data_IF_151101723775
#
_entry.id   IF_151101723775
#
_cell.length_a   1.000
_cell.length_b   1.000
_cell.length_c   1.000
_cell.angle_alpha   90.00
_cell.angle_beta   90.00
_cell.angle_gamma   90.00
#
_symmetry.space_group_name_H-M   'P 1'
#
loop_
_entity.id
_entity.type
_entity.pdbx_description
1 polymer ?
#
# COMPACT_ATOMS: atom_id res chain seq x y z
N UNK A 1 -49.74 -41.99 -18.79
CA UNK A 1 -48.24 -42.93 -19.12
C UNK A 1 -47.73 -42.24 -17.32
N UNK A 2 -47.35 -43.05 -16.85
CA UNK A 2 -47.16 -43.14 -15.58
C UNK A 2 -45.62 -42.87 -15.49
N UNK A 3 -45.34 -42.17 -14.41
CA UNK A 3 -44.32 -41.36 -14.32
C UNK A 3 -43.15 -42.42 -13.62
N UNK A 4 -41.97 -42.91 -13.75
CA UNK A 4 -41.30 -43.92 -12.83
C UNK A 4 -39.83 -42.91 -12.25
N UNK A 5 -39.65 -42.47 -11.16
CA UNK A 5 -39.16 -41.89 -10.51
C UNK A 5 -37.65 -42.47 -10.20
N UNK A 6 -36.66 -43.02 -10.48
CA UNK A 6 -35.51 -43.41 -10.26
C UNK A 6 -34.68 -43.12 -9.13
N UNK A 7 -34.97 -43.11 -8.20
CA UNK A 7 -34.29 -42.62 -6.72
C UNK A 7 -32.92 -43.90 -6.59
N UNK A 8 -31.95 -43.04 -7.30
CA UNK A 8 -31.01 -43.57 -6.99
C UNK A 8 -30.63 -43.33 -4.90
N UNK A 9 -30.60 -43.83 -4.41
CA UNK A 9 -30.28 -44.09 -2.66
C UNK A 9 -29.04 -44.80 -2.72
N UNK A 10 -27.69 -43.45 -2.90
CA UNK A 10 -26.23 -43.83 -2.43
C UNK A 10 -26.05 -43.57 -0.91
N UNK A 11 -25.90 -44.71 -0.27
CA UNK A 11 -25.76 -44.20 0.78
C UNK A 11 -23.84 -44.67 0.83
N UNK A 12 -23.71 -43.01 1.04
CA UNK A 12 -21.98 -43.11 1.45
C UNK A 12 -21.53 -43.52 3.18
N UNK A 13 -20.43 -44.13 2.81
CA UNK A 13 -19.80 -44.42 3.97
C UNK A 13 -19.04 -43.79 4.50
N UNK A 14 -19.05 -42.26 4.61
CA UNK A 14 -17.93 -41.19 5.25
C UNK A 14 -18.11 -41.56 6.93
N UNK A 15 -17.43 -42.78 7.28
CA UNK A 15 -16.79 -43.49 8.55
C UNK A 15 -16.16 -42.02 9.06
N UNK A 16 -16.38 -42.00 10.56
CA UNK A 16 -15.91 -40.60 10.87
C UNK A 16 -14.24 -41.07 10.59
N UNK A 17 -13.31 -40.14 10.77
CA UNK A 17 -12.00 -39.66 11.76
C UNK A 17 -12.30 -38.49 12.39
N UNK A 18 -12.78 -38.22 13.42
CA UNK A 18 -12.19 -37.24 14.76
C UNK A 18 -10.99 -36.83 14.82
N UNK A 19 -10.43 -36.13 13.76
CA UNK A 19 -8.65 -36.04 14.00
C UNK A 19 -8.87 -34.91 14.95
N UNK A 20 -8.56 -35.56 16.22
CA UNK A 20 -7.68 -34.35 17.26
C UNK A 20 -6.70 -33.87 16.95
N UNK A 21 -6.71 -32.55 16.38
CA UNK A 21 -5.83 -31.75 16.07
C UNK A 21 -5.47 -30.86 17.17
N UNK A 22 -4.94 -31.69 18.19
CA UNK A 22 -4.22 -30.54 19.08
C UNK A 22 -2.86 -30.79 18.61
N UNK A 23 -2.12 -30.45 17.64
CA UNK A 23 -0.70 -29.91 16.95
C UNK A 23 -1.04 -28.48 17.10
N UNK A 24 -0.70 -27.80 17.75
CA UNK A 24 -0.58 -26.25 18.24
C UNK A 24 0.73 -25.86 17.02
N UNK A 25 0.57 -25.36 16.50
CA UNK A 25 2.12 -24.37 15.61
C UNK A 25 2.49 -24.18 16.67
N UNK A 26 4.01 -24.94 16.97
CA UNK A 26 5.00 -24.95 17.63
C UNK A 26 5.77 -23.80 16.90
N UNK A 27 5.65 -22.13 16.92
CA UNK A 27 6.32 -21.51 15.95
C UNK A 27 7.84 -21.34 16.58
N UNK A 28 8.57 -22.17 15.56
CA UNK A 28 9.74 -22.36 16.15
C UNK A 28 10.42 -20.56 15.57
N UNK A 29 10.82 -20.14 16.68
CA UNK A 29 11.42 -18.83 17.04
C UNK A 29 12.59 -19.07 15.87
N UNK A 30 12.58 -18.48 14.49
CA UNK A 30 13.68 -17.78 14.25
C UNK A 30 15.33 -17.34 14.79
N UNK A 31 16.08 -18.22 14.52
CA UNK A 31 17.16 -17.54 15.28
C UNK A 31 17.47 -16.53 14.66
N UNK A 32 18.11 -15.34 15.72
CA UNK A 32 18.02 -14.03 15.46
C UNK A 32 19.32 -13.32 15.00
N UNK A 33 20.16 -14.24 14.62
CA UNK A 33 21.56 -13.87 14.07
C UNK A 33 21.19 -14.20 12.66
N UNK A 34 20.33 -15.11 12.03
CA UNK A 34 20.12 -15.50 10.54
C UNK A 34 19.31 -14.07 9.82
N UNK A 35 18.75 -13.71 10.68
CA UNK A 35 17.02 -13.01 10.52
C UNK A 35 17.66 -11.21 10.21
N UNK A 36 19.02 -11.09 10.21
CA UNK A 36 18.71 -9.80 9.91
C UNK A 36 19.69 -9.09 8.77
N UNK A 37 19.86 -10.53 7.92
CA UNK A 37 20.30 -10.37 6.70
C UNK A 37 19.38 -9.70 5.17
N UNK A 38 19.93 -8.85 4.65
CA UNK A 38 19.15 -8.77 3.47
C UNK A 38 19.35 -9.36 2.21
N UNK A 39 18.74 -10.87 1.63
CA UNK A 39 19.32 -11.22 0.37
C UNK A 39 19.33 -10.13 -0.71
N UNK A 40 17.99 -8.92 -0.74
CA UNK A 40 17.78 -7.90 -1.63
C UNK A 40 18.77 -7.20 -1.98
N UNK A 41 20.05 -7.32 -1.08
CA UNK A 41 21.16 -6.22 -0.92
C UNK A 41 22.63 -6.40 -0.64
N UNK A 42 22.99 -7.81 -1.68
CA UNK A 42 24.50 -8.31 -1.71
C UNK A 42 24.09 -9.24 -0.56
N UNK A 43 23.04 -9.91 0.33
CA UNK A 43 23.70 -9.87 1.66
C UNK A 43 24.08 -8.97 2.67
N UNK A 44 23.48 -7.69 2.50
CA UNK A 44 23.70 -6.72 3.57
C UNK A 44 23.25 -7.29 5.21
N UNK A 45 24.56 -7.15 6.01
CA UNK A 45 23.99 -7.35 7.02
C UNK A 45 23.47 -6.55 7.78
N UNK A 46 23.16 -6.70 8.69
CA UNK A 46 22.53 -5.22 9.88
C UNK A 46 23.05 -5.81 11.62
N UNK A 47 23.47 -5.02 11.89
CA UNK A 47 23.54 -5.02 13.22
C UNK A 47 22.44 -5.03 14.52
N UNK A 48 21.37 -4.78 13.75
CA UNK A 48 20.35 -4.84 15.19
C UNK A 48 18.75 -5.47 13.97
N UNK A 49 18.10 -5.41 14.32
CA UNK A 49 16.45 -5.74 14.13
C UNK A 49 16.16 -3.96 13.36
N UNK A 50 16.44 -2.89 14.20
CA UNK A 50 15.78 -1.63 13.98
C UNK A 50 16.55 -1.47 12.22
N UNK A 51 18.02 -2.04 12.65
CA UNK A 51 18.39 -1.10 11.43
C UNK A 51 18.37 -1.93 10.49
N UNK A 52 17.60 -2.91 10.52
CA UNK A 52 17.63 -3.90 9.18
C UNK A 52 15.90 -3.17 8.75
N UNK A 53 15.02 -2.81 9.52
CA UNK A 53 13.81 -2.01 9.33
C UNK A 53 14.06 -0.80 8.23
N UNK A 54 14.85 0.00 9.10
CA UNK A 54 15.67 1.00 8.56
C UNK A 54 15.83 1.03 6.75
N UNK A 55 16.85 -0.05 6.88
CA UNK A 55 17.53 -0.64 5.19
C UNK A 55 16.18 -0.78 4.44
N UNK A 56 15.36 -1.56 4.94
CA UNK A 56 14.08 -1.78 3.88
C UNK A 56 12.98 -0.84 3.36
N UNK A 57 13.68 0.18 4.23
CA UNK A 57 12.48 1.89 4.60
C UNK A 57 13.48 2.72 3.02
N UNK A 58 15.06 2.28 3.43
CA UNK A 58 15.74 3.28 2.66
C UNK A 58 15.76 3.20 1.08
N UNK A 59 16.19 4.40 0.19
CA UNK A 59 16.45 4.17 -1.24
C UNK A 59 17.02 3.03 -1.81
N UNK A 60 18.75 3.05 -1.18
CA UNK A 60 18.85 2.22 -1.78
C UNK A 60 18.98 0.38 -2.07
N UNK A 61 17.84 -0.07 -1.07
CA UNK A 61 16.95 -1.11 -0.84
C UNK A 61 15.88 -1.08 -1.87
N UNK A 62 15.20 0.07 -1.91
CA UNK A 62 13.92 0.34 -3.17
C UNK A 62 14.34 -0.08 -4.06
N UNK A 63 15.87 0.49 -4.27
CA UNK A 63 16.72 0.80 -6.05
C UNK A 63 17.16 -0.67 -6.23
N UNK A 64 17.58 -1.64 -5.51
CA UNK A 64 18.17 -2.86 -5.74
C UNK A 64 17.13 -3.97 -5.81
N UNK A 65 15.88 -3.31 -4.88
CA UNK A 65 14.52 -4.37 -5.40
C UNK A 65 14.17 -4.04 -6.52
N UNK A 66 13.87 -2.74 -7.31
CA UNK A 66 13.76 -2.58 -8.89
C UNK A 66 14.68 -3.63 -10.07
N UNK A 67 16.16 -3.35 -9.84
CA UNK A 67 16.53 -4.10 -10.20
C UNK A 67 16.99 -5.38 -10.50
N UNK A 68 16.21 -6.31 -9.08
CA UNK A 68 15.86 -7.36 -9.67
C UNK A 68 15.14 -7.75 -10.02
N UNK A 69 13.92 -6.70 -9.92
CA UNK A 69 12.97 -7.21 -10.58
C UNK A 69 13.05 -7.25 -12.50
N UNK A 70 13.85 -6.38 -12.65
CA UNK A 70 14.34 -6.28 -13.93
C UNK A 70 15.82 -7.50 -14.20
N UNK A 71 15.88 -8.01 -13.45
CA UNK A 71 16.59 -9.44 -13.60
C UNK A 71 17.87 -8.83 -13.79
N UNK A 72 18.45 -6.98 -12.66
CA UNK A 72 19.90 -7.04 -13.14
C UNK A 72 20.52 -7.31 -11.66
N UNK A 73 21.71 -7.16 -12.02
CA UNK A 73 22.75 -7.38 -10.50
C UNK A 73 22.17 -6.41 -9.40
N UNK A 74 21.85 -6.74 -8.25
CA UNK A 74 22.03 -5.81 -6.80
C UNK A 74 23.31 -4.76 -7.37
N UNK A 75 23.57 -3.38 -6.67
CA UNK A 75 24.40 -2.37 -6.41
C UNK A 75 24.93 -2.50 -4.66
N UNK A 76 26.23 -2.29 -4.78
CA UNK A 76 26.75 -2.15 -3.56
C UNK A 76 26.49 -0.28 -3.12
N UNK A 77 26.27 -0.28 -1.82
CA UNK A 77 26.13 0.78 -1.04
C UNK A 77 27.07 1.99 -2.15
N UNK A 78 28.35 1.88 -2.01
CA UNK A 78 29.10 2.89 -2.42
C UNK A 78 28.87 3.74 -4.41
N UNK A 79 28.77 2.31 -5.20
CA UNK A 79 28.11 2.48 -6.18
C UNK A 79 26.61 3.24 -6.33
N UNK A 80 25.78 3.04 -5.30
CA UNK A 80 24.41 3.53 -5.62
C UNK A 80 25.01 5.04 -4.89
N UNK A 81 25.85 5.22 -3.77
CA UNK A 81 26.11 6.84 -3.63
C UNK A 81 26.35 8.08 -4.26
N UNK A 82 27.57 7.06 -5.45
CA UNK A 82 28.25 7.94 -6.61
C UNK A 82 26.93 7.76 -7.64
N UNK A 83 26.74 7.34 -7.92
CA UNK A 83 25.18 7.39 -8.68
C UNK A 83 24.32 8.53 -8.29
N UNK A 84 23.99 8.49 -6.89
CA UNK A 84 22.69 9.11 -6.69
C UNK A 84 23.66 10.92 -6.53
N UNK A 85 25.27 10.94 -6.56
CA UNK A 85 25.09 11.96 -6.29
C UNK A 85 25.82 12.57 -7.70
N UNK A 86 25.79 11.98 -8.91
CA UNK A 86 25.62 12.16 -10.09
C UNK A 86 24.44 12.72 -10.68
N UNK A 87 23.55 11.86 -9.99
CA UNK A 87 22.08 12.13 -10.66
C UNK A 87 21.28 13.51 -10.40
N UNK A 88 21.71 13.76 -8.79
CA UNK A 88 21.45 15.16 -8.38
C UNK A 88 22.53 16.64 -8.68
N UNK A 89 23.26 15.88 -8.95
CA UNK A 89 24.15 17.31 -9.65
C UNK A 89 23.80 16.95 -10.79
N UNK A 90 23.15 16.76 -11.80
CA UNK A 90 22.21 16.46 -13.03
C UNK A 90 20.89 16.94 -13.21
N UNK A 91 20.35 16.78 -12.16
CA UNK A 91 18.57 16.25 -12.24
C UNK A 91 18.29 16.55 -11.21
N UNK A 92 18.56 17.11 -10.14
CA UNK A 92 17.58 17.51 -9.14
C UNK A 92 16.15 18.34 -9.46
N UNK A 93 16.17 18.91 -10.71
CA UNK A 93 14.57 19.66 -11.29
C UNK A 93 13.31 18.83 -11.63
N UNK A 94 13.64 17.72 -12.39
CA UNK A 94 12.48 16.95 -13.06
C UNK A 94 11.65 16.14 -11.89
N UNK A 95 12.30 15.38 -11.75
CA UNK A 95 11.39 14.27 -10.75
C UNK A 95 10.24 14.91 -9.60
N UNK A 96 10.13 16.14 -9.04
CA UNK A 96 9.74 16.72 -8.15
C UNK A 96 7.92 16.88 -9.08
N UNK A 97 8.14 17.22 -10.07
CA UNK A 97 6.84 17.41 -11.05
C UNK A 97 6.05 16.73 -11.16
N UNK A 98 6.24 15.04 -11.04
CA UNK A 98 5.31 14.12 -11.06
C UNK A 98 4.53 14.04 -10.19
N UNK A 99 4.47 13.95 -8.97
CA UNK A 99 3.16 14.31 -8.09
C UNK A 99 2.10 15.08 -7.85
N UNK A 100 2.35 15.70 -9.03
CA UNK A 100 1.62 17.32 -8.56
C UNK A 100 0.27 17.28 -9.64
N UNK A 101 0.12 16.38 -10.34
CA UNK A 101 -0.52 15.78 -11.08
C UNK A 101 -1.71 15.26 -11.06
N UNK A 102 -1.50 14.41 -9.89
CA UNK A 102 -2.45 13.12 -9.30
C UNK A 102 -3.74 13.73 -8.22
N UNK A 103 -3.68 15.37 -7.57
CA UNK A 103 -4.44 16.10 -6.92
C UNK A 103 -4.88 16.75 -7.30
N UNK A 104 -3.88 17.66 -8.16
CA UNK A 104 -5.06 19.07 -8.84
C UNK A 104 -6.61 18.99 -9.44
N UNK A 105 -7.28 18.08 -9.99
CA UNK A 105 -8.24 17.66 -10.38
C UNK A 105 -9.37 17.46 -9.76
N UNK A 106 -9.29 17.11 -8.57
CA UNK A 106 -9.79 16.53 -7.38
C UNK A 106 -10.14 18.10 -6.40
N UNK A 107 -8.85 18.41 -6.16
CA UNK A 107 -8.95 19.79 -5.21
C UNK A 107 -9.73 20.80 -6.20
N UNK A 108 -9.65 21.30 -7.31
CA UNK A 108 -10.54 22.10 -8.25
C UNK A 108 -12.02 21.62 -8.10
N UNK A 109 -12.08 20.45 -7.79
CA UNK A 109 -13.92 20.02 -8.25
C UNK A 109 -14.28 20.32 -6.96
N UNK A 110 -13.32 20.15 -5.43
CA UNK A 110 -13.60 20.49 -4.06
C UNK A 110 -14.25 21.68 -4.12
N UNK A 111 -13.22 22.65 -4.45
CA UNK A 111 -13.29 24.29 -4.66
C UNK A 111 -14.76 24.56 -4.93
N UNK A 112 -15.13 24.10 -5.77
CA UNK A 112 -15.86 24.44 -7.47
C UNK A 112 -17.52 24.26 -5.91
N UNK A 113 -17.14 23.16 -5.81
CA UNK A 113 -18.88 22.32 -4.63
C UNK A 113 -18.77 23.29 -3.41
N UNK A 114 -17.77 23.90 -2.92
CA UNK A 114 -17.54 24.83 -1.88
C UNK A 114 -17.98 26.01 -2.27
N UNK A 115 -17.69 26.38 -3.45
CA UNK A 115 -17.85 28.18 -4.16
C UNK A 115 -19.77 28.18 -4.17
N UNK A 116 -20.06 26.96 -4.48
CA UNK A 116 -21.36 26.82 -5.05
C UNK A 116 -22.94 26.73 -3.56
N UNK A 117 -22.20 26.01 -3.12
CA UNK A 117 -22.99 26.20 -1.34
C UNK A 117 -22.66 27.38 -0.57
N UNK A 118 -21.40 27.71 -1.16
CA UNK A 118 -20.97 29.47 0.00
C UNK A 118 -22.44 30.57 -0.73
N UNK A 119 -22.53 30.64 -2.02
CA UNK A 119 -23.19 31.21 -3.23
C UNK A 119 -24.88 31.00 -2.88
N UNK A 120 -25.16 30.39 -2.39
CA UNK A 120 -26.69 29.63 -2.12
C UNK A 120 -26.39 29.67 -0.97
N UNK A 121 -25.80 30.09 0.37
CA UNK A 121 -25.66 30.34 1.85
C UNK A 121 -25.80 31.88 1.68
N UNK A 122 -25.24 32.96 1.13
CA UNK A 122 -25.07 34.16 1.09
C UNK A 122 -26.57 34.69 0.31
N UNK A 123 -26.74 33.89 -0.72
CA UNK A 123 -28.19 34.32 -1.54
C UNK A 123 -29.70 33.79 -0.56
N UNK A 124 -29.41 32.78 0.40
CA UNK A 124 -30.47 32.36 1.43
C UNK A 124 -30.33 33.36 2.23
N UNK A 125 -29.16 33.67 2.70
CA UNK A 125 -28.80 34.97 4.00
C UNK A 125 -28.93 36.67 3.55
N UNK A 126 -28.89 37.09 2.13
CA UNK A 126 -29.82 37.70 1.60
C UNK A 126 -31.43 37.85 1.35
N UNK A 127 -32.09 36.88 1.36
CA UNK A 127 -33.03 36.67 1.54
C UNK A 127 -33.72 36.57 2.85
N UNK A 128 -33.68 37.39 3.86
CA UNK A 128 -34.02 37.27 5.29
C UNK A 128 -35.07 38.97 4.85
N UNK A 129 -36.49 38.82 5.16
CA UNK A 129 -37.28 39.82 4.58
C UNK A 129 -37.04 40.86 5.78
N UNK A 130 -37.46 42.38 4.98
CA UNK A 130 -37.18 43.18 5.34
C UNK A 130 -38.98 43.32 5.65
N UNK A 131 -40.02 42.74 6.59
CA UNK A 131 -40.54 43.31 7.26
C UNK A 131 -40.78 42.87 8.69
N UNK A 132 -40.25 43.71 9.73
CA UNK A 132 -40.92 44.03 11.20
C UNK A 132 -41.44 45.17 11.46
N UNK A 133 -42.53 45.91 11.49
CA UNK A 133 -43.12 46.75 12.53
C UNK A 133 -43.46 48.05 12.12
N UNK A 134 -44.68 47.87 11.01
CA UNK A 134 -44.41 49.34 11.53
C UNK A 134 -46.82 49.14 11.34
N UNK A 135 -46.69 49.44 12.98
CA UNK A 135 -48.07 49.57 13.20
C UNK A 135 -48.11 50.55 14.50
#
# INVERSE_FOLDING_TARGET
>A
MAVMAFIVHGASPFGGALVDNNVGPEIHQPNPEMALVCVGCDNFRAETYEALKEHYKGEWHRHNLKRKLALLAPIGFQEFEERVAAFMGEKGSERGKKKEHLGSKARAKAEKRNQKHQEKRQQAAAAEPIEAGAR
#
